data_IF_106196309269
#
_entry.id   IF_106196309269
#
_cell.length_a   1.000
_cell.length_b   1.000
_cell.length_c   1.000
_cell.angle_alpha   90.00
_cell.angle_beta   90.00
_cell.angle_gamma   90.00
#
_symmetry.space_group_name_H-M   'P 1'
#
loop_
_entity.id
_entity.type
_entity.pdbx_description
1 polymer ?
#
# COMPACT_ATOMS: atom_id res chain seq x y z
N UNK A 1 -24.13 44.17 13.68
CA UNK A 1 -24.74 43.47 14.48
C UNK A 1 -25.68 42.64 13.14
N UNK A 2 -24.80 41.22 12.56
CA UNK A 2 -25.64 40.75 11.79
C UNK A 2 -26.76 39.88 12.30
N UNK A 3 -28.00 39.96 12.64
CA UNK A 3 -29.23 39.05 13.08
C UNK A 3 -29.26 37.59 12.07
N UNK A 4 -28.14 36.51 12.47
CA UNK A 4 -28.28 34.87 12.16
C UNK A 4 -29.44 34.44 13.01
N UNK A 5 -30.53 34.75 12.06
CA UNK A 5 -32.18 34.03 11.94
C UNK A 5 -31.68 32.75 12.30
N UNK A 6 -31.42 31.59 13.46
CA UNK A 6 -31.17 30.20 13.46
C UNK A 6 -31.97 29.44 12.47
N UNK A 7 -31.21 29.03 11.47
CA UNK A 7 -31.68 27.56 10.45
C UNK A 7 -32.09 26.91 11.21
N UNK A 8 -33.28 26.49 11.15
CA UNK A 8 -33.99 25.76 11.79
C UNK A 8 -33.21 24.18 11.44
N UNK A 9 -32.84 23.23 12.05
CA UNK A 9 -31.76 22.02 11.78
C UNK A 9 -32.51 21.01 11.16
N UNK A 10 -32.61 20.44 9.83
CA UNK A 10 -34.08 19.79 9.32
C UNK A 10 -33.80 18.45 10.54
N UNK A 11 -34.97 17.67 10.76
CA UNK A 11 -35.53 16.87 11.37
C UNK A 11 -33.72 16.03 11.71
N UNK A 12 -33.89 15.51 13.08
CA UNK A 12 -33.27 14.07 12.64
C UNK A 12 -33.30 13.20 11.95
N UNK A 13 -32.29 12.28 11.40
CA UNK A 13 -33.06 11.12 10.57
C UNK A 13 -33.48 10.56 11.70
N UNK A 14 -34.77 9.78 11.13
CA UNK A 14 -35.81 9.09 11.97
C UNK A 14 -34.96 7.24 11.87
N UNK A 15 -34.81 6.45 13.33
CA UNK A 15 -34.12 5.22 12.94
C UNK A 15 -35.13 4.41 12.68
N UNK A 16 -34.89 3.38 11.69
CA UNK A 16 -35.84 2.60 11.49
C UNK A 16 -35.03 1.17 11.72
N UNK A 17 -36.54 0.11 12.17
CA UNK A 17 -36.09 -1.20 12.20
C UNK A 17 -36.11 -1.75 10.74
N UNK A 18 -34.83 -2.42 10.66
CA UNK A 18 -34.72 -3.18 9.33
C UNK A 18 -35.02 -4.68 9.32
N UNK A 19 -35.40 -4.87 7.83
CA UNK A 19 -36.38 -6.39 7.80
C UNK A 19 -35.69 -7.18 8.50
N UNK A 20 -36.09 -8.74 8.97
CA UNK A 20 -34.92 -9.74 9.93
C UNK A 20 -34.67 -10.31 9.15
N UNK A 21 -32.88 -10.14 9.01
CA UNK A 21 -32.48 -10.53 8.08
C UNK A 21 -31.34 -11.40 9.29
N UNK A 22 -30.93 -12.91 8.55
CA UNK A 22 -30.41 -14.01 9.33
C UNK A 22 -28.73 -13.47 10.15
N UNK A 23 -28.66 -12.65 9.54
CA UNK A 23 -27.08 -12.09 10.11
C UNK A 23 -26.84 -10.60 9.51
N UNK A 24 -26.25 -10.08 10.01
CA UNK A 24 -25.54 -8.47 9.35
C UNK A 24 -24.69 -9.04 8.64
N UNK A 25 -24.80 -7.85 7.12
CA UNK A 25 -23.75 -8.36 6.26
C UNK A 25 -22.28 -8.13 7.09
N UNK A 26 -21.42 -9.36 6.38
CA UNK A 26 -20.10 -9.45 6.88
C UNK A 26 -19.61 -7.92 7.02
N UNK A 27 -18.92 -7.90 8.42
CA UNK A 27 -18.17 -6.09 8.24
C UNK A 27 -16.76 -6.84 7.38
N UNK A 28 -16.44 -5.71 6.74
CA UNK A 28 -14.87 -5.82 5.87
C UNK A 28 -13.63 -6.69 6.64
N UNK A 29 -13.56 -7.82 5.63
CA UNK A 29 -12.86 -9.02 6.10
C UNK A 29 -11.26 -8.38 6.80
N UNK A 30 -11.11 -6.66 6.61
CA UNK A 30 -10.07 -6.50 6.65
C UNK A 30 -10.19 -4.76 7.62
N UNK A 31 -9.71 -4.79 8.52
CA UNK A 31 -9.86 -2.89 9.19
C UNK A 31 -8.82 -2.43 8.32
N UNK A 32 -9.05 -1.23 8.24
CA UNK A 32 -8.12 -0.21 7.68
C UNK A 32 -6.57 -0.21 8.25
N UNK A 33 -6.76 -0.33 9.46
CA UNK A 33 -5.30 -0.46 9.96
C UNK A 33 -4.29 -1.87 10.14
N UNK A 34 -5.06 -2.94 9.54
CA UNK A 34 -4.59 -4.09 9.23
C UNK A 34 -3.94 -3.74 7.40
N UNK A 35 -4.79 -2.87 7.00
CA UNK A 35 -4.10 -2.77 5.73
C UNK A 35 -2.84 -1.86 5.50
N UNK A 36 -3.41 -0.97 6.34
CA UNK A 36 -2.10 0.14 7.22
C UNK A 36 -0.92 -0.47 7.51
N UNK A 37 -0.78 -1.69 8.15
CA UNK A 37 0.54 -2.31 8.94
C UNK A 37 0.86 -3.14 8.14
N UNK A 38 0.27 -3.62 7.01
CA UNK A 38 0.49 -4.78 5.65
C UNK A 38 1.31 -4.25 4.85
N UNK A 39 0.48 -2.60 4.37
CA UNK A 39 1.35 -2.53 3.57
C UNK A 39 2.81 -1.55 4.27
N UNK A 40 2.93 -0.81 4.96
CA UNK A 40 4.05 -0.37 5.79
C UNK A 40 5.00 -1.51 5.83
N UNK A 41 4.69 -2.58 6.55
CA UNK A 41 5.32 -3.98 6.22
C UNK A 41 5.82 -4.68 4.75
N UNK A 42 5.22 -4.77 4.28
CA UNK A 42 5.55 -4.54 2.89
C UNK A 42 6.64 -4.15 1.78
N UNK A 43 6.21 -2.53 2.17
CA UNK A 43 7.19 -1.32 1.59
C UNK A 43 8.43 -1.58 2.57
N UNK A 44 8.67 -1.94 3.54
CA UNK A 44 9.38 -2.33 4.48
C UNK A 44 10.92 -3.06 3.64
N UNK A 45 10.25 -3.96 3.04
CA UNK A 45 10.66 -5.50 2.72
C UNK A 45 11.15 -5.24 1.13
N UNK A 46 10.15 -4.70 0.38
CA UNK A 46 10.04 -4.10 -0.94
C UNK A 46 9.80 -2.75 -1.27
N UNK A 47 10.53 -2.09 -1.77
CA UNK A 47 11.22 -0.72 -1.77
C UNK A 47 9.87 -0.63 -2.93
N UNK A 48 8.54 0.19 -2.79
CA UNK A 48 7.91 0.66 -3.89
C UNK A 48 8.10 1.72 -4.42
N UNK A 49 8.59 2.01 -5.73
CA UNK A 49 8.34 3.23 -6.72
C UNK A 49 7.12 3.76 -6.72
N UNK A 50 6.67 4.85 -6.22
CA UNK A 50 5.56 5.57 -6.72
C UNK A 50 5.89 6.41 -7.87
N UNK A 51 5.12 5.62 -8.83
CA UNK A 51 4.47 6.23 -10.11
C UNK A 51 3.70 7.40 -10.49
N UNK A 52 3.66 8.38 -10.65
CA UNK A 52 2.87 9.67 -11.31
C UNK A 52 2.71 8.89 -12.64
N UNK A 53 0.99 8.86 -12.31
CA UNK A 53 0.38 8.57 -13.66
C UNK A 53 -0.31 9.18 -13.98
N UNK A 54 -0.22 9.81 -15.31
CA UNK A 54 -1.61 11.02 -15.72
C UNK A 54 -2.40 9.83 -16.31
N UNK A 55 -3.45 9.39 -15.87
CA UNK A 55 -4.31 8.57 -16.20
C UNK A 55 -5.45 9.22 -17.08
N UNK A 56 -5.71 10.62 -16.93
CA UNK A 56 -6.70 11.34 -18.18
C UNK A 56 -6.45 11.83 -19.08
N UNK A 57 -5.16 11.38 -19.82
CA UNK A 57 -4.84 11.66 -20.93
C UNK A 57 -5.83 10.75 -22.15
N UNK A 58 -6.99 10.91 -21.65
CA UNK A 58 -8.21 10.66 -22.92
C UNK A 58 -8.54 11.83 -23.35
N UNK A 59 -8.24 12.26 -25.16
CA UNK A 59 -8.59 12.67 -25.93
C UNK A 59 -10.14 13.15 -25.58
N UNK A 60 -11.12 13.78 -24.87
CA UNK A 60 -12.59 14.03 -25.05
C UNK A 60 -12.51 14.07 -26.21
N UNK A 61 -13.74 13.34 -27.00
CA UNK A 61 -13.68 13.03 -28.77
C UNK A 61 -13.83 14.60 -29.28
N UNK A 62 -14.00 15.50 -28.48
CA UNK A 62 -14.31 16.66 -29.28
C UNK A 62 -13.53 17.60 -28.97
N UNK A 63 -12.77 17.93 -28.35
CA UNK A 63 -12.24 19.26 -27.74
C UNK A 63 -10.93 19.38 -27.74
N UNK A 64 -10.22 18.59 -27.64
CA UNK A 64 -8.52 18.75 -27.73
C UNK A 64 -8.03 19.19 -26.71
N UNK A 65 -8.54 19.09 -25.97
CA UNK A 65 -8.16 19.41 -24.23
C UNK A 65 -7.95 18.47 -23.70
N UNK A 66 -6.62 18.31 -22.89
CA UNK A 66 -5.85 17.28 -22.63
C UNK A 66 -5.91 17.49 -20.79
N UNK A 67 -6.76 16.57 -20.39
CA UNK A 67 -7.30 16.49 -18.84
C UNK A 67 -6.02 16.08 -18.23
N UNK A 68 -5.37 16.36 -17.83
CA UNK A 68 -4.11 15.79 -17.36
C UNK A 68 -4.74 15.82 -15.37
N UNK A 69 -4.81 14.88 -15.29
CA UNK A 69 -4.88 14.08 -13.97
C UNK A 69 -3.89 13.68 -13.77
N UNK A 70 -2.87 14.24 -12.93
CA UNK A 70 -2.05 13.62 -11.97
C UNK A 70 -2.51 12.99 -10.86
N UNK A 71 -2.26 11.84 -10.89
CA UNK A 71 -2.68 10.66 -10.10
C UNK A 71 -1.49 10.27 -9.70
N UNK A 72 -1.12 10.05 -8.40
CA UNK A 72 -0.14 8.94 -7.67
C UNK A 72 -0.58 7.66 -7.56
N UNK A 73 0.14 7.08 -8.76
CA UNK A 73 -0.78 5.60 -8.31
C UNK A 73 0.42 4.91 -7.96
N UNK A 74 0.42 4.14 -6.64
CA UNK A 74 1.23 2.65 -6.44
C UNK A 74 0.77 1.68 -7.10
N UNK A 75 1.91 1.76 -7.69
CA UNK A 75 2.29 -0.27 -8.36
C UNK A 75 2.52 -0.84 -7.17
N UNK A 76 1.33 -1.63 -6.96
CA UNK A 76 1.01 -2.37 -6.30
C UNK A 76 1.63 -4.04 -6.90
N UNK A 77 2.74 -4.78 -6.19
CA UNK A 77 2.90 -6.02 -6.94
C UNK A 77 1.85 -6.79 -6.78
N UNK A 78 1.77 -7.47 -7.79
CA UNK A 78 0.56 -8.40 -8.20
C UNK A 78 0.29 -9.23 -7.16
N UNK A 79 1.33 -9.81 -6.35
CA UNK A 79 1.40 -10.67 -4.93
C UNK A 79 0.87 -10.04 -3.87
N UNK A 80 1.14 -8.50 -3.77
CA UNK A 80 0.09 -7.98 -2.33
C UNK A 80 -1.07 -7.92 -2.62
N UNK A 81 -1.73 -7.41 -3.83
CA UNK A 81 -2.96 -7.59 -4.86
C UNK A 81 -3.51 -9.23 -4.17
N UNK A 82 -2.64 -9.61 -4.74
CA UNK A 82 -3.18 -11.37 -4.55
C UNK A 82 -3.74 -11.83 -2.84
N UNK A 83 -2.65 -11.35 -1.89
CA UNK A 83 -3.01 -11.85 -0.92
C UNK A 83 -4.43 -11.04 -0.40
N UNK A 84 -4.97 -10.13 -0.81
CA UNK A 84 -5.79 -9.49 0.00
C UNK A 84 -6.54 -9.34 -1.63
N UNK A 85 -7.67 -10.14 -2.16
CA UNK A 85 -8.61 -10.46 -3.31
C UNK A 85 -9.62 -9.42 -2.85
N UNK A 86 -10.24 -9.27 -1.73
CA UNK A 86 -11.22 -8.91 -1.31
C UNK A 86 -11.32 -7.37 -0.97
N UNK A 87 -9.88 -6.71 -1.34
CA UNK A 87 -9.86 -5.16 -0.81
C UNK A 87 -9.61 -4.80 -2.56
N UNK A 88 -10.73 -3.72 -2.32
CA UNK A 88 -10.71 -2.82 -3.80
C UNK A 88 -9.14 -1.52 -3.85
N UNK A 89 -8.99 -1.63 -4.53
CA UNK A 89 -7.45 -0.78 -4.95
C UNK A 89 -7.52 0.93 -4.74
N UNK A 90 -8.60 1.29 -4.42
CA UNK A 90 -9.12 2.74 -3.70
C UNK A 90 -8.45 2.36 -2.35
N UNK A 91 -8.59 1.33 -1.27
CA UNK A 91 -9.07 1.18 0.36
C UNK A 91 -7.27 1.15 0.22
N UNK A 92 -6.28 0.80 -1.02
CA UNK A 92 -4.50 0.55 -0.77
C UNK A 92 -4.45 2.20 -1.17
N UNK A 93 -4.89 2.72 -1.82
CA UNK A 93 -4.55 4.04 -2.48
C UNK A 93 -4.87 5.02 -0.99
N UNK A 94 -5.93 5.02 -0.11
CA UNK A 94 -6.12 5.82 1.10
C UNK A 94 -4.92 5.23 2.09
N UNK A 95 -4.72 3.61 2.45
CA UNK A 95 -4.01 3.36 3.37
C UNK A 95 -2.30 3.84 3.38
N UNK A 96 -2.02 4.06 1.83
CA UNK A 96 -0.81 4.98 1.18
C UNK A 96 -1.28 6.12 2.10
N UNK A 97 -2.09 6.98 1.38
CA UNK A 97 -2.19 8.60 1.73
C UNK A 97 -2.04 8.80 3.24
N UNK A 98 -2.43 8.35 3.97
CA UNK A 98 -2.35 8.11 5.64
C UNK A 98 -0.80 7.34 5.72
N UNK A 99 -0.24 6.71 5.58
CA UNK A 99 0.85 6.76 5.72
C UNK A 99 2.05 7.72 5.58
N UNK A 100 1.89 8.37 4.55
CA UNK A 100 2.15 9.71 4.20
C UNK A 100 2.26 10.53 4.66
N UNK A 101 1.03 10.99 5.08
CA UNK A 101 0.38 11.93 6.09
C UNK A 101 0.79 11.73 7.69
N UNK A 102 0.83 10.56 8.43
CA UNK A 102 1.36 10.26 9.28
C UNK A 102 2.78 9.66 9.36
N UNK A 103 3.39 10.11 8.65
CA UNK A 103 4.78 10.26 8.17
C UNK A 103 5.35 9.25 8.85
N UNK A 104 4.71 7.80 8.81
CA UNK A 104 4.90 6.48 8.93
C UNK A 104 6.17 6.09 7.63
N UNK A 105 5.37 6.32 6.38
CA UNK A 105 5.82 6.21 5.28
C UNK A 105 6.27 7.43 4.67
N UNK A 106 7.67 7.80 4.00
CA UNK A 106 8.18 9.07 3.31
C UNK A 106 8.76 8.52 1.57
N UNK A 107 8.73 9.27 0.68
CA UNK A 107 8.48 8.66 -0.14
C UNK A 107 9.72 10.15 -0.64
N UNK A 108 10.60 9.97 -1.63
CA UNK A 108 11.80 10.93 -2.21
C UNK A 108 12.05 10.19 -3.42
N UNK A 109 12.85 9.64 -4.21
CA UNK A 109 13.46 8.37 -5.19
C UNK A 109 12.81 7.36 -4.93
N UNK A 110 12.32 6.56 -3.89
CA UNK A 110 12.15 5.72 -3.30
C UNK A 110 11.29 5.38 -1.97
N UNK A 111 10.28 4.75 -1.95
CA UNK A 111 9.60 4.68 -0.40
C UNK A 111 10.13 4.18 0.50
N UNK A 112 10.38 4.39 1.61
CA UNK A 112 11.14 4.07 2.54
C UNK A 112 9.80 4.25 4.10
N UNK A 113 9.68 3.11 5.38
CA UNK A 113 8.84 3.29 6.40
C UNK A 113 10.13 3.48 7.60
N UNK A 114 9.25 4.62 8.25
CA UNK A 114 9.89 4.56 9.59
C UNK A 114 9.42 3.69 10.58
N UNK A 115 10.13 3.21 10.40
CA UNK A 115 10.17 1.69 11.45
C UNK A 115 9.63 1.90 12.78
N UNK A 116 9.85 2.88 13.44
CA UNK A 116 10.01 3.45 15.04
C UNK A 116 8.42 3.32 14.97
N UNK A 117 8.41 4.40 14.24
CA UNK A 117 6.69 5.21 14.05
C UNK A 117 5.44 3.96 13.82
N UNK A 118 5.92 3.07 12.86
CA UNK A 118 5.10 2.14 12.30
C UNK A 118 4.94 0.90 13.99
N UNK A 119 6.06 0.88 14.44
CA UNK A 119 6.05 0.22 15.89
C UNK A 119 4.94 0.61 16.71
N UNK A 120 4.99 2.11 17.21
CA UNK A 120 4.43 2.86 18.05
C UNK A 120 2.80 2.67 17.29
N UNK A 121 2.58 2.73 16.09
CA UNK A 121 1.07 2.55 15.56
C UNK A 121 0.59 1.14 15.82
N UNK A 122 1.67 -0.14 15.52
CA UNK A 122 1.11 -1.11 15.85
C UNK A 122 0.94 -1.69 16.81
N UNK A 123 1.94 -1.61 17.85
CA UNK A 123 1.66 -1.57 19.47
C UNK A 123 0.74 -0.84 20.28
N UNK A 124 -0.18 0.38 19.52
CA UNK A 124 -1.34 0.89 20.25
C UNK A 124 -2.91 -0.23 20.38
N UNK A 125 -3.62 0.03 21.27
CA UNK A 125 -4.90 -0.31 21.41
C UNK A 125 -5.62 -0.42 20.06
N UNK A 126 -6.58 -1.27 19.52
CA UNK A 126 -7.08 -1.22 18.07
C UNK A 126 -8.02 0.22 18.14
N UNK A 127 -8.63 0.51 19.07
CA UNK A 127 -9.38 1.61 19.17
C UNK A 127 -8.24 2.48 18.66
N UNK A 128 -7.60 3.11 19.30
CA UNK A 128 -6.83 4.08 19.63
C UNK A 128 -5.93 4.40 18.35
N UNK A 129 -5.53 3.13 17.88
CA UNK A 129 -4.65 3.35 16.23
C UNK A 129 -5.92 3.67 15.25
N UNK A 130 -7.00 3.08 15.37
CA UNK A 130 -7.91 3.48 14.58
C UNK A 130 -8.75 5.12 14.88
N UNK A 131 -8.63 5.27 15.66
CA UNK A 131 -8.62 7.20 16.00
C UNK A 131 -7.90 7.66 15.79
N UNK A 132 -6.39 7.31 15.59
CA UNK A 132 -5.47 7.83 14.89
C UNK A 132 -5.66 7.72 13.47
N UNK A 133 -5.86 6.81 12.82
CA UNK A 133 -5.99 6.73 11.37
C UNK A 133 -7.55 7.59 11.42
N UNK A 134 -8.50 7.46 12.05
CA UNK A 134 -9.13 8.19 11.58
C UNK A 134 -9.19 9.98 11.42
N UNK A 135 -8.15 10.75 12.75
CA UNK A 135 -7.89 11.93 12.68
C UNK A 135 -6.72 12.22 11.63
N UNK A 136 -6.12 11.51 10.71
CA UNK A 136 -5.59 11.49 9.57
C UNK A 136 -6.48 11.81 8.79
N UNK A 137 -7.20 10.24 8.42
CA UNK A 137 -8.12 10.87 7.16
C UNK A 137 -9.15 11.81 7.40
N UNK A 138 -9.75 12.82 8.19
CA UNK A 138 -10.43 13.69 8.43
C UNK A 138 -9.38 14.94 7.87
N UNK A 139 -8.03 15.21 8.67
CA UNK A 139 -7.98 16.38 8.17
C UNK A 139 -6.98 15.70 6.35
N UNK A 140 -6.85 14.83 5.87
CA UNK A 140 -6.07 14.41 4.54
C UNK A 140 -6.73 15.01 3.10
N UNK A 141 -6.10 15.85 3.36
CA UNK A 141 -6.46 16.70 1.78
C UNK A 141 -5.86 16.20 0.31
N UNK A 142 -4.49 15.16 0.29
CA UNK A 142 -4.11 14.76 -0.84
C UNK A 142 -4.64 13.66 -1.15
N UNK A 143 -6.04 12.91 -0.64
CA UNK A 143 -7.23 11.79 -0.85
C UNK A 143 -8.43 12.38 -0.92
N UNK A 144 -9.53 12.11 -1.64
CA UNK A 144 -10.63 12.64 -1.65
C UNK A 144 -11.78 11.16 -2.09
N UNK A 145 -12.38 11.42 -1.59
CA UNK A 145 -13.94 10.67 -1.84
C UNK A 145 -14.13 10.15 -3.06
N UNK A 146 -14.24 10.89 -4.16
CA UNK A 146 -14.41 10.97 -5.17
C UNK A 146 -13.96 9.38 -5.83
N UNK A 147 -12.88 9.37 -5.39
CA UNK A 147 -11.82 8.01 -6.10
C UNK A 147 -12.99 6.80 -5.91
N UNK A 148 -13.82 6.92 -4.55
CA UNK A 148 -14.84 5.70 -4.52
C UNK A 148 -15.64 5.33 -5.96
N UNK A 149 -16.23 6.86 -6.20
CA UNK A 149 -17.07 6.52 -7.64
C UNK A 149 -16.54 5.74 -9.25
N UNK A 150 -15.09 5.55 -8.89
CA UNK A 150 -14.18 4.74 -10.02
C UNK A 150 -14.88 3.33 -9.76
N UNK A 151 -14.63 2.98 -8.52
CA UNK A 151 -15.35 1.56 -8.44
C UNK A 151 -16.78 1.17 -8.51
N UNK A 152 -17.64 1.96 -8.34
CA UNK A 152 -19.22 1.93 -8.47
C UNK A 152 -19.34 2.73 -10.25
N UNK A 153 -20.35 1.87 -10.86
CA UNK A 153 -20.99 1.89 -12.52
C UNK A 153 -22.15 2.72 -12.61
N UNK A 154 -22.54 3.46 -11.46
CA UNK A 154 -23.84 4.23 -11.29
C UNK A 154 -23.59 5.74 -11.44
N UNK A 155 -22.82 6.39 -10.95
CA UNK A 155 -22.05 7.35 -11.28
C UNK A 155 -20.49 7.88 -11.54
N UNK A 156 -20.49 8.79 -12.30
CA UNK A 156 -18.56 9.26 -12.45
C UNK A 156 -18.66 10.57 -12.31
N UNK A 157 -17.33 11.29 -12.38
CA UNK A 157 -16.78 12.36 -12.23
C UNK A 157 -16.39 13.22 -13.88
N UNK A 158 -16.93 14.13 -14.12
CA UNK A 158 -16.94 14.23 -15.67
C UNK A 158 -16.43 15.31 -15.36
N UNK A 159 -15.41 15.88 -16.37
CA UNK A 159 -14.96 17.66 -16.64
C UNK A 159 -16.36 18.43 -17.27
N UNK A 160 -16.52 20.00 -16.77
CA UNK A 160 -17.72 20.71 -17.29
C UNK A 160 -17.11 20.78 -18.79
N UNK A 161 -18.36 21.20 -19.64
CA UNK A 161 -18.55 21.19 -20.92
C UNK A 161 -17.06 22.74 -20.93
N UNK A 162 -17.79 24.09 -20.28
CA UNK A 162 -17.27 25.61 -20.50
C UNK A 162 -15.87 25.38 -19.74
N UNK A 163 -15.39 24.72 -19.06
CA UNK A 163 -14.04 24.35 -19.00
C UNK A 163 -12.92 23.50 -20.14
N UNK A 164 -13.50 22.88 -20.61
CA UNK A 164 -12.77 22.43 -21.60
C UNK A 164 -13.02 23.08 -22.57
N UNK A 165 -13.93 23.88 -22.70
CA UNK A 165 -13.99 24.82 -24.03
C UNK A 165 -13.14 26.16 -23.84
N UNK A 166 -12.35 26.44 -22.29
CA UNK A 166 -11.21 27.54 -22.14
C UNK A 166 -10.18 26.86 -22.45
N UNK A 167 -10.00 25.24 -22.40
CA UNK A 167 -8.78 24.71 -22.48
C UNK A 167 -7.79 25.10 -21.00
N UNK A 168 -8.65 25.13 -20.13
CA UNK A 168 -8.19 25.13 -18.66
C UNK A 168 -7.93 23.71 -18.02
N UNK A 169 -6.95 23.36 -17.37
CA UNK A 169 -6.40 21.97 -16.90
C UNK A 169 -7.35 21.69 -15.22
N UNK A 170 -7.68 21.01 -15.72
CA UNK A 170 -8.51 20.71 -13.96
C UNK A 170 -7.63 19.78 -13.35
N UNK A 171 -7.67 19.84 -12.43
CA UNK A 171 -6.36 18.93 -11.61
C UNK A 171 -7.39 18.06 -10.17
N UNK A 172 -7.04 16.60 -10.00
CA UNK A 172 -7.60 16.47 -8.94
C UNK A 172 -7.03 16.65 -7.75
N UNK A 173 -6.42 17.43 -7.01
CA UNK A 173 -5.85 18.09 -6.09
C UNK A 173 -6.44 19.30 -5.72
N UNK A 174 -7.63 19.93 -6.46
CA UNK A 174 -8.52 20.57 -6.08
C UNK A 174 -9.82 19.83 -5.57
N UNK A 175 -10.35 18.82 -6.01
CA UNK A 175 -11.41 17.60 -5.79
C UNK A 175 -10.89 16.97 -4.54
N UNK A 176 -9.44 16.88 -4.41
CA UNK A 176 -9.29 16.28 -2.96
C UNK A 176 -9.46 17.13 -1.66
N UNK A 177 -9.18 18.06 -1.67
CA UNK A 177 -9.25 19.24 -0.95
C UNK A 177 -10.50 19.80 -0.76
N UNK A 178 -11.34 19.84 -1.33
CA UNK A 178 -12.88 20.27 -1.58
C UNK A 178 -13.68 18.96 -0.12
N UNK A 179 -13.21 17.27 -0.62
CA UNK A 179 -13.43 16.51 0.48
C UNK A 179 -13.29 16.90 1.58
N UNK A 180 -12.35 17.44 2.31
CA UNK A 180 -12.11 17.95 3.26
C UNK A 180 -13.66 18.72 4.24
N UNK A 181 -14.09 19.62 3.55
CA UNK A 181 -15.49 20.17 3.90
C UNK A 181 -16.48 19.33 3.96
N UNK A 182 -16.56 18.57 3.01
CA UNK A 182 -17.53 17.65 2.85
C UNK A 182 -17.32 16.69 3.28
N UNK A 183 -16.62 16.13 3.88
CA UNK A 183 -16.46 14.98 5.00
C UNK A 183 -16.49 15.90 6.96
N UNK A 184 -16.05 16.55 7.13
CA UNK A 184 -16.70 17.71 8.30
C UNK A 184 -18.24 18.12 8.10
N UNK A 185 -18.38 17.88 6.82
CA UNK A 185 -20.44 17.73 6.79
C UNK A 185 -20.82 16.75 6.72
N UNK A 186 -20.53 15.51 6.38
CA UNK A 186 -21.14 14.46 6.81
C UNK A 186 -21.30 13.98 8.54
N UNK A 187 -19.55 14.00 8.81
CA UNK A 187 -19.12 13.78 9.85
C UNK A 187 -20.55 14.04 11.44
N UNK A 188 -20.74 15.72 10.52
CA UNK A 188 -21.89 16.46 11.83
C UNK A 188 -23.31 15.80 11.49
N UNK A 189 -23.35 15.40 10.34
CA UNK A 189 -24.66 14.89 10.61
C UNK A 189 -24.89 13.17 11.35
N UNK A 190 -23.51 12.57 10.68
CA UNK A 190 -23.60 11.21 11.62
C UNK A 190 -23.35 11.90 13.27
N UNK A 191 -22.71 12.64 13.86
CA UNK A 191 -22.87 12.95 15.14
C UNK A 191 -24.30 12.99 15.80
N UNK A 192 -25.30 13.26 14.82
CA UNK A 192 -26.76 13.53 15.53
C UNK A 192 -27.28 12.32 15.39
N UNK A 193 -26.98 11.32 15.09
CA UNK A 193 -27.47 9.76 14.97
C UNK A 193 -27.60 8.97 16.23
N UNK A 194 -28.44 8.39 16.77
CA UNK A 194 -28.05 7.59 18.00
C UNK A 194 -27.32 6.04 17.90
N UNK A 195 -26.10 6.08 18.54
CA UNK A 195 -25.42 5.26 18.36
C UNK A 195 -26.34 3.45 18.18
N UNK A 196 -26.03 2.53 17.52
CA UNK A 196 -26.50 1.00 17.28
C UNK A 196 -27.63 1.13 17.20
N UNK A 197 -28.50 2.62 16.64
CA UNK A 197 -29.58 2.74 16.35
C UNK A 197 -29.47 2.20 14.68
N UNK A 198 -30.31 1.76 13.73
CA UNK A 198 -30.38 1.34 12.32
C UNK A 198 -31.08 2.33 11.43
N UNK A 199 -30.49 3.06 10.50
CA UNK A 199 -30.69 4.52 9.93
C UNK A 199 -30.72 3.93 8.26
N UNK A 200 -31.94 4.35 7.30
CA UNK A 200 -32.12 4.29 6.19
C UNK A 200 -30.82 4.90 5.12
N UNK A 201 -30.34 4.37 4.40
CA UNK A 201 -28.92 5.85 3.69
C UNK A 201 -29.85 6.58 2.85
N UNK A 202 -30.78 6.53 2.34
CA UNK A 202 -31.48 7.37 1.31
C UNK A 202 -32.36 8.55 2.50
N UNK A 203 -32.28 8.33 3.26
CA UNK A 203 -32.68 8.90 4.40
C UNK A 203 -31.88 10.38 5.28
N UNK A 204 -30.80 9.51 4.98
CA UNK A 204 -29.49 10.58 5.12
C UNK A 204 -29.16 11.14 4.36
N UNK A 205 -29.16 10.74 2.48
CA UNK A 205 -28.96 12.09 1.85
C UNK A 205 -30.10 12.74 1.79
N UNK A 206 -31.30 12.77 1.89
CA UNK A 206 -32.20 13.30 1.96
C UNK A 206 -31.93 14.65 3.07
N UNK A 207 -31.39 13.68 4.22
CA UNK A 207 -31.05 14.94 5.21
C UNK A 207 -29.69 15.98 5.18
N UNK A 208 -29.00 14.98 4.10
CA UNK A 208 -27.54 15.94 3.78
C UNK A 208 -28.13 16.57 2.37
N UNK A 209 -29.45 16.83 1.99
CA UNK A 209 -29.91 17.56 1.08
C UNK A 209 -30.29 18.89 0.91
N UNK A 210 -31.03 18.44 2.75
CA UNK A 210 -31.57 20.01 3.01
C UNK A 210 -30.54 20.63 4.26
N UNK A 211 -29.65 20.06 4.81
CA UNK A 211 -28.65 20.75 5.74
C UNK A 211 -27.66 21.08 4.69
N UNK A 212 -26.80 20.97 4.31
CA UNK A 212 -26.26 21.47 3.04
C UNK A 212 -26.74 21.13 1.36
N UNK A 213 -27.77 22.19 0.52
CA UNK A 213 -27.85 22.27 -0.70
C UNK A 213 -26.62 22.52 -1.62
N UNK A 214 -25.74 22.79 -1.03
CA UNK A 214 -24.29 22.58 -1.52
C UNK A 214 -23.04 21.85 -1.63
N UNK A 215 -23.72 20.38 -0.79
CA UNK A 215 -22.96 19.34 -0.53
C UNK A 215 -23.06 18.38 -1.94
N UNK A 216 -22.04 17.83 -2.51
CA UNK A 216 -20.97 17.77 -2.09
C UNK A 216 -20.36 19.10 -2.73
N UNK A 217 -19.35 19.82 -2.36
CA UNK A 217 -18.95 20.44 -2.68
C UNK A 217 -18.24 20.79 -4.40
N UNK A 218 -17.61 19.78 -4.69
CA UNK A 218 -17.23 19.77 -5.76
C UNK A 218 -17.98 19.71 -7.03
N UNK A 219 -19.18 19.97 -6.77
CA UNK A 219 -20.47 19.88 -7.86
C UNK A 219 -20.35 21.43 -8.04
N UNK A 220 -19.57 22.29 -6.96
CA UNK A 220 -19.56 23.92 -7.13
C UNK A 220 -18.64 24.49 -8.09
N UNK A 221 -17.67 23.27 -8.02
CA UNK A 221 -16.37 23.80 -9.03
C UNK A 221 -16.70 23.58 -10.69
N UNK A 222 -16.14 24.94 -11.51
CA UNK A 222 -16.28 24.95 -12.21
C UNK A 222 -15.75 23.80 -13.63
N UNK A 223 -14.94 23.47 -13.01
CA UNK A 223 -13.81 22.21 -13.76
C UNK A 223 -15.01 20.94 -13.65
N UNK A 224 -15.51 21.01 -12.62
CA UNK A 224 -15.75 19.21 -12.38
C UNK A 224 -17.34 19.13 -12.34
N UNK A 225 -17.97 17.85 -12.49
CA UNK A 225 -19.31 17.54 -12.41
C UNK A 225 -19.60 16.32 -12.31
N UNK A 226 -20.66 15.56 -11.23
CA UNK A 226 -21.61 14.28 -10.92
C UNK A 226 -22.02 14.18 -12.48
N UNK A 227 -22.03 12.98 -13.28
CA UNK A 227 -22.57 12.26 -14.12
C UNK A 227 -23.10 10.80 -13.82
N UNK A 228 -24.55 10.48 -14.65
CA UNK A 228 -24.85 9.36 -14.59
C UNK A 228 -23.64 8.32 -15.34
N UNK A 229 -23.44 7.00 -14.62
CA UNK A 229 -22.23 6.17 -15.35
C UNK A 229 -22.53 6.53 -17.09
N UNK A 230 -21.37 6.48 -17.97
CA UNK A 230 -21.59 6.49 -19.51
C UNK A 230 -21.79 7.91 -19.91
N UNK A 231 -22.46 8.51 -18.95
CA UNK A 231 -23.01 10.50 -19.51
C UNK A 231 -21.79 11.15 -18.75
N UNK A 232 -21.47 12.13 -20.48
CA UNK A 232 -20.99 13.41 -20.22
C UNK A 232 -21.19 14.62 -19.61
N UNK A 233 -22.59 14.58 -19.44
CA UNK A 233 -23.39 15.94 -19.19
C UNK A 233 -23.58 15.69 -17.65
N UNK A 234 -22.73 16.67 -16.98
CA UNK A 234 -22.98 16.95 -15.33
C UNK A 234 -24.87 17.03 -14.89
N UNK A 235 -24.87 16.37 -14.03
CA UNK A 235 -26.32 16.29 -13.19
C UNK A 235 -26.60 17.83 -12.87
N UNK A 236 -28.04 17.61 -13.04
CA UNK A 236 -28.57 19.18 -12.67
C UNK A 236 -29.13 19.07 -11.37
N UNK A 237 -28.82 20.48 -10.05
CA UNK A 237 -28.83 20.18 -8.72
C UNK A 237 -30.14 19.70 -8.62
N UNK A 238 -31.20 20.39 -8.64
CA UNK A 238 -33.01 20.21 -8.62
C UNK A 238 -33.61 18.95 -9.41
N UNK A 239 -32.36 17.95 -9.91
CA UNK A 239 -33.37 16.49 -10.81
C UNK A 239 -32.83 15.64 -9.91
N UNK A 240 -34.24 14.72 -10.05
CA UNK A 240 -34.29 13.64 -9.50
C UNK A 240 -32.85 12.63 -9.89
N UNK A 241 -32.10 12.87 -11.10
CA UNK A 241 -31.26 12.29 -11.40
C UNK A 241 -29.94 12.54 -10.43
N UNK A 242 -30.12 14.13 -10.24
CA UNK A 242 -28.90 14.74 -8.89
C UNK A 242 -29.12 14.05 -7.48
N UNK A 243 -30.56 13.69 -7.15
CA UNK A 243 -30.54 13.14 -5.69
C UNK A 243 -30.21 11.56 -6.11
N UNK A 244 -30.53 10.34 -7.48
CA UNK A 244 -29.64 9.06 -7.16
C UNK A 244 -28.11 9.48 -7.12
N UNK A 245 -27.64 10.41 -8.27
CA UNK A 245 -26.40 10.42 -8.22
C UNK A 245 -25.56 10.80 -6.96
N UNK A 246 -26.16 11.80 -5.68
CA UNK A 246 -25.68 12.04 -4.69
C UNK A 246 -25.92 11.53 -3.60
N UNK A 247 -27.17 10.32 -3.79
CA UNK A 247 -27.53 9.56 -3.28
C UNK A 247 -26.32 8.27 -3.16
N UNK A 248 -25.85 7.90 -4.45
CA UNK A 248 -24.70 6.48 -4.94
C UNK A 248 -23.52 7.11 -3.78
N UNK A 249 -22.90 8.72 -4.10
CA UNK A 249 -21.77 9.37 -3.80
C UNK A 249 -21.97 9.31 -2.17
N UNK A 250 -22.67 9.41 -1.10
CA UNK A 250 -23.17 9.36 0.10
C UNK A 250 -22.84 8.10 0.41
N UNK A 251 -23.48 7.18 -0.30
CA UNK A 251 -23.60 5.46 0.42
C UNK A 251 -21.88 5.01 -0.11
N UNK A 252 -21.32 5.42 -1.03
CA UNK A 252 -19.54 5.10 -1.31
C UNK A 252 -18.77 5.89 -0.26
N UNK A 253 -19.11 6.99 0.65
CA UNK A 253 -18.63 7.37 1.14
C UNK A 253 -19.01 6.45 2.66
N UNK A 254 -19.97 6.30 2.95
CA UNK A 254 -20.46 5.02 4.37
C UNK A 254 -19.74 4.14 4.36
N UNK A 255 -19.86 3.21 2.59
CA UNK A 255 -19.27 2.11 2.63
C UNK A 255 -17.64 1.70 2.44
N UNK A 256 -17.47 2.93 1.87
CA UNK A 256 -15.31 2.98 2.16
C UNK A 256 -15.04 3.54 3.40
N UNK A 257 -14.30 4.57 3.91
CA UNK A 257 -13.83 5.03 4.51
C UNK A 257 -13.79 4.45 6.04
N UNK A 258 -15.51 4.91 6.49
CA UNK A 258 -16.30 4.92 7.87
C UNK A 258 -16.28 3.57 8.05
N UNK A 259 -16.43 2.82 7.10
CA UNK A 259 -16.79 1.10 7.00
C UNK A 259 -15.12 0.67 7.46
N UNK A 260 -14.03 0.90 6.88
CA UNK A 260 -13.18 0.24 6.92
C UNK A 260 -13.01 0.53 7.92
N UNK A 261 -12.95 1.49 8.71
CA UNK A 261 -12.37 2.16 10.22
C UNK A 261 -13.41 1.30 11.09
N UNK A 262 -14.19 0.69 10.69
CA UNK A 262 -15.18 -0.05 11.73
C UNK A 262 -16.20 1.20 12.44
N UNK A 263 -16.18 2.15 12.18
CA UNK A 263 -17.44 2.84 12.34
C UNK A 263 -18.59 2.91 11.35
N UNK A 264 -18.97 1.97 11.04
CA UNK A 264 -20.26 1.64 10.51
C UNK A 264 -20.45 -0.18 10.47
N UNK A 265 -21.67 -0.55 10.77
CA UNK A 265 -22.28 -1.75 10.61
C UNK A 265 -23.54 -1.36 9.10
N UNK A 266 -23.57 -2.41 8.56
CA UNK A 266 -24.42 -2.78 7.56
C UNK A 266 -25.72 -3.92 7.95
N UNK A 267 -26.62 -3.33 7.23
CA UNK A 267 -27.76 -4.80 7.26
C UNK A 267 -28.76 -3.99 5.74
N UNK A 268 -28.42 -4.72 4.66
CA UNK A 268 -28.71 -4.20 3.25
C UNK A 268 -28.75 -2.33 3.30
N UNK A 269 -29.47 -1.86 2.99
CA UNK A 269 -29.49 -0.35 2.45
C UNK A 269 -29.65 0.56 4.04
N UNK A 270 -29.55 -0.45 5.50
CA UNK A 270 -29.53 0.31 6.48
C UNK A 270 -28.23 0.33 7.32
N UNK A 271 -27.60 1.25 7.69
CA UNK A 271 -26.45 1.56 8.68
C UNK A 271 -26.30 1.89 10.18
N UNK A 272 -25.37 1.33 11.06
CA UNK A 272 -25.66 2.04 12.26
C UNK A 272 -24.75 2.70 12.63
N UNK A 273 -24.17 3.20 13.29
CA UNK A 273 -22.74 3.61 14.39
C UNK A 273 -22.71 2.71 15.18
N UNK A 274 -21.26 1.61 14.67
CA UNK A 274 -20.84 1.12 15.75
C UNK A 274 -20.71 1.62 17.15
N UNK A 275 -20.12 0.87 18.25
CA UNK A 275 -19.58 1.57 19.61
C UNK A 275 -18.50 2.54 19.17
N UNK A 276 -17.52 1.48 18.25
CA UNK A 276 -16.43 2.52 18.03
C UNK A 276 -16.65 3.88 17.02
N UNK A 277 -17.65 3.64 15.88
CA UNK A 277 -18.15 4.83 15.33
C UNK A 277 -18.63 6.12 16.50
N UNK A 278 -19.19 5.39 17.24
CA UNK A 278 -20.10 6.17 18.22
C UNK A 278 -18.37 7.11 18.88
N UNK A 279 -17.43 6.55 19.61
CA UNK A 279 -16.50 6.70 20.03
C UNK A 279 -15.60 7.57 19.12
N UNK A 280 -15.59 7.63 17.77
CA UNK A 280 -14.70 7.94 16.81
C UNK A 280 -15.17 9.73 16.57
N UNK A 281 -16.68 9.36 16.72
CA UNK A 281 -17.38 10.73 16.48
C UNK A 281 -17.43 11.70 17.70
N UNK A 282 -17.01 11.14 19.17
CA UNK A 282 -17.04 11.89 20.14
C UNK A 282 -18.31 11.60 21.13
N UNK A 283 -19.31 10.83 20.03
CA UNK A 283 -20.56 10.58 21.34
C UNK A 283 -20.09 9.85 22.39
N UNK A 284 -19.05 9.10 22.34
CA UNK A 284 -18.37 8.29 23.36
C UNK A 284 -17.06 8.66 24.08
N UNK A 285 -16.83 8.67 25.40
CA UNK A 285 -15.90 9.18 26.50
C UNK A 285 -14.73 8.14 26.14
N UNK A 286 -15.40 7.03 26.59
CA UNK A 286 -14.26 5.72 26.56
C UNK A 286 -14.42 5.00 25.01
N UNK A 287 -12.76 4.49 24.53
CA UNK A 287 -12.61 3.47 23.34
C UNK A 287 -13.32 2.41 24.09
N UNK A 288 -14.16 1.91 22.75
CA UNK A 288 -14.94 0.49 23.09
C UNK A 288 -13.51 -0.41 23.32
N UNK A 289 -13.73 -1.55 24.12
CA UNK A 289 -12.99 -2.91 24.27
C UNK A 289 -13.48 -3.59 22.85
N UNK A 290 -12.29 -3.52 21.70
CA UNK A 290 -12.30 -4.40 20.45
C UNK A 290 -11.63 -5.17 21.03
N UNK A 291 -12.29 -6.49 21.09
CA UNK A 291 -12.02 -8.03 21.41
C UNK A 291 -10.50 -8.34 21.39
N UNK A 292 -9.30 -8.02 21.36
CA UNK A 292 -8.03 -8.99 20.84
C UNK A 292 -7.90 -10.03 21.49
N UNK A 293 -7.69 -10.91 20.66
CA UNK A 293 -7.00 -11.98 20.88
C UNK A 293 -5.52 -11.86 21.13
N UNK A 294 -5.28 -12.14 22.88
CA UNK A 294 -4.15 -11.76 23.49
C UNK A 294 -3.37 -12.67 22.90
N UNK A 295 -2.95 -13.01 21.28
CA UNK A 295 -1.97 -13.86 21.09
C UNK A 295 -0.93 -13.16 20.86
N UNK A 296 0.56 -13.29 21.27
CA UNK A 296 1.49 -12.40 20.83
C UNK A 296 1.88 -13.19 19.76
N UNK A 297 3.30 -12.96 19.24
CA UNK A 297 3.67 -13.75 18.17
C UNK A 297 3.83 -15.20 17.97
N UNK A 298 3.59 -15.87 17.12
CA UNK A 298 3.47 -17.42 16.72
C UNK A 298 4.04 -17.99 15.88
N UNK A 299 4.54 -19.11 16.29
CA UNK A 299 5.79 -19.68 14.76
C UNK A 299 4.53 -20.62 14.53
N UNK A 300 4.22 -20.91 13.55
CA UNK A 300 3.21 -22.22 12.95
C UNK A 300 4.15 -22.87 12.27
N UNK A 301 3.94 -24.20 12.16
CA UNK A 301 4.49 -25.34 11.58
C UNK A 301 4.98 -25.42 10.53
N UNK A 302 4.58 -24.75 9.39
CA UNK A 302 5.00 -24.32 8.34
C UNK A 302 6.06 -23.53 8.22
N UNK A 303 6.95 -22.88 9.33
CA UNK A 303 7.40 -22.06 9.82
C UNK A 303 7.54 -20.02 9.58
N UNK A 304 5.93 -19.76 9.33
CA UNK A 304 5.57 -18.60 9.18
C UNK A 304 5.26 -18.14 10.51
N UNK A 305 5.40 -16.92 10.61
CA UNK A 305 4.90 -15.82 11.89
C UNK A 305 3.96 -15.42 11.77
N UNK A 306 2.62 -15.84 12.96
CA UNK A 306 1.80 -14.88 13.00
C UNK A 306 1.71 -14.25 14.10
N UNK A 307 0.83 -12.89 13.84
CA UNK A 307 0.77 -11.90 14.51
C UNK A 307 -0.84 -11.26 14.45
N UNK A 308 -1.75 -11.10 15.99
CA UNK A 308 -2.96 -10.60 15.67
C UNK A 308 -2.53 -8.94 15.26
N UNK A 309 -3.43 -8.86 15.00
CA UNK A 309 -3.43 -7.42 13.88
C UNK A 309 -4.12 -6.31 15.30
N UNK A 310 -4.45 -7.09 16.15
CA UNK A 310 -5.34 -6.84 17.17
C UNK A 310 -4.62 -6.65 18.48
N UNK A 311 -2.97 -7.20 18.25
CA UNK A 311 -2.31 -7.32 19.69
C UNK A 311 -1.27 -6.20 19.62
N UNK A 312 -1.55 -5.44 21.42
CA UNK A 312 -0.69 -4.44 21.32
C UNK A 312 0.70 -4.77 22.35
N UNK A 313 1.45 -6.18 21.94
CA UNK A 313 2.45 -6.58 22.42
C UNK A 313 3.10 -5.88 21.21
N UNK A 314 4.08 -4.72 22.13
CA UNK A 314 4.97 -3.77 21.15
C UNK A 314 6.10 -4.97 21.00
N UNK A 315 6.71 -5.62 22.10
CA UNK A 315 7.93 -6.99 21.60
C UNK A 315 7.51 -7.91 20.50
N UNK A 316 6.75 -8.46 20.41
CA UNK A 316 6.07 -9.13 19.18
C UNK A 316 6.23 -8.42 18.01
N UNK A 317 5.52 -7.17 18.17
CA UNK A 317 5.75 -6.09 17.05
C UNK A 317 7.10 -5.78 16.26
N UNK A 318 7.98 -5.60 17.52
CA UNK A 318 9.71 -5.48 17.39
C UNK A 318 10.36 -6.44 16.53
N UNK A 319 10.10 -7.61 17.25
CA UNK A 319 10.57 -8.95 16.51
C UNK A 319 9.92 -9.08 15.13
N UNK A 320 8.73 -8.80 14.49
CA UNK A 320 8.42 -8.43 13.47
C UNK A 320 9.21 -7.75 12.51
N UNK A 321 9.26 -6.36 13.23
CA UNK A 321 9.77 -5.21 12.08
C UNK A 321 11.29 -5.18 12.40
N UNK A 322 11.73 -5.23 13.45
CA UNK A 322 13.01 -5.16 13.78
C UNK A 322 14.03 -6.26 13.66
N UNK A 323 13.67 -7.20 13.78
CA UNK A 323 14.57 -8.54 13.66
C UNK A 323 14.26 -9.11 12.87
N UNK A 324 12.58 -9.93 12.43
CA UNK A 324 12.81 -10.74 11.11
C UNK A 324 11.87 -9.93 10.20
N UNK A 325 12.13 -8.75 9.96
CA UNK A 325 11.43 -7.77 8.92
C UNK A 325 12.70 -7.38 7.41
N UNK A 326 14.27 -7.94 8.36
CA UNK A 326 15.08 -8.35 7.49
C UNK A 326 14.89 -9.30 6.39
N UNK A 327 14.14 -10.81 6.84
CA UNK A 327 13.73 -11.56 6.68
C UNK A 327 12.45 -12.06 6.08
N UNK A 328 11.90 -11.14 6.23
CA UNK A 328 10.23 -11.70 6.28
C UNK A 328 9.97 -11.06 4.90
N UNK A 329 8.94 -12.18 4.47
CA UNK A 329 7.92 -12.15 2.98
C UNK A 329 6.79 -10.90 3.47
N UNK A 330 6.27 -10.94 1.99
CA UNK A 330 5.30 -10.38 2.08
C UNK A 330 4.06 -10.72 2.86
N UNK A 331 3.43 -9.58 4.10
CA UNK A 331 2.40 -9.89 5.16
C UNK A 331 0.93 -10.47 3.74
N UNK A 332 0.54 -11.84 4.98
CA UNK A 332 -0.63 -12.38 4.12
C UNK A 332 -1.67 -12.26 5.06
N UNK A 333 -3.16 -12.25 4.63
CA UNK A 333 -4.16 -12.54 5.80
C UNK A 333 -4.18 -13.51 5.90
N UNK A 334 -4.58 -13.76 7.60
CA UNK A 334 -5.19 -15.06 7.90
C UNK A 334 -7.30 -14.78 8.41
N UNK A 335 -7.94 -15.72 8.19
CA UNK A 335 -8.92 -15.91 8.28
C UNK A 335 -9.46 -15.01 9.79
N UNK A 336 -8.73 -15.12 10.69
CA UNK A 336 -8.89 -14.41 12.13
C UNK A 336 -8.65 -13.17 12.42
N UNK A 337 -8.23 -12.72 11.39
CA UNK A 337 -7.72 -11.26 11.32
C UNK A 337 -5.96 -10.97 12.10
N UNK A 338 -5.32 -11.91 11.86
CA UNK A 338 -3.78 -12.06 12.05
C UNK A 338 -3.21 -12.07 10.58
N UNK A 339 -2.19 -11.48 11.11
CA UNK A 339 -0.93 -11.48 9.73
C UNK A 339 -0.11 -12.42 9.82
N UNK A 340 0.09 -12.99 8.80
CA UNK A 340 1.23 -14.17 8.33
C UNK A 340 2.63 -13.79 7.60
N UNK A 341 3.84 -13.63 8.11
CA UNK A 341 4.93 -13.40 7.24
C UNK A 341 5.67 -14.86 7.15
N UNK A 342 6.62 -14.86 6.44
CA UNK A 342 7.00 -16.11 6.20
C UNK A 342 8.78 -15.52 6.11
N UNK A 343 9.57 -16.26 7.17
CA UNK A 343 10.94 -15.62 6.46
C UNK A 343 11.54 -16.59 6.04
N UNK A 344 12.08 -15.76 4.70
CA UNK A 344 13.31 -16.33 3.46
C UNK A 344 14.33 -15.76 3.64
N UNK A 345 15.45 -17.10 2.82
CA UNK A 345 16.55 -16.78 2.85
C UNK A 345 17.14 -15.92 2.01
N UNK A 346 16.70 -15.49 1.05
CA UNK A 346 17.31 -14.54 -0.41
C UNK A 346 16.90 -13.36 1.04
N UNK A 347 15.60 -13.00 1.32
CA UNK A 347 15.73 -11.79 1.85
C UNK A 347 16.80 -11.30 2.89
N UNK A 348 16.84 -12.71 3.71
CA UNK A 348 18.22 -12.75 5.05
C UNK A 348 19.43 -12.06 4.25
N UNK A 349 19.83 -12.90 3.32
CA UNK A 349 21.14 -12.56 2.21
C UNK A 349 21.12 -11.50 1.87
N UNK A 350 19.81 -10.74 1.52
CA UNK A 350 19.80 -8.94 0.69
C UNK A 350 20.44 -8.36 1.79
N UNK A 351 18.91 -8.60 3.40
CA UNK A 351 19.24 -7.73 4.80
C UNK A 351 20.76 -7.51 5.19
N UNK A 352 21.83 -9.07 4.88
CA UNK A 352 23.33 -9.16 5.16
C UNK A 352 24.15 -8.30 4.46
N UNK A 353 24.02 -8.82 3.02
CA UNK A 353 24.47 -7.49 1.71
C UNK A 353 24.48 -6.39 2.43
N UNK A 354 23.45 -5.74 3.20
CA UNK A 354 23.24 -4.22 3.11
C UNK A 354 23.77 -3.98 4.72
N UNK A 355 24.45 -5.00 5.37
CA UNK A 355 25.12 -4.18 6.64
C UNK A 355 24.52 -4.93 7.95
N UNK A 356 23.06 -5.69 7.33
CA UNK A 356 22.77 -6.03 8.76
C UNK A 356 23.32 -7.09 9.87
N UNK A 357 23.64 -6.91 10.90
CA UNK A 357 24.62 -7.82 12.14
C UNK A 357 23.72 -9.10 12.25
N UNK A 358 24.49 -10.34 12.21
CA UNK A 358 23.72 -11.67 12.11
C UNK A 358 23.64 -11.97 12.86
N UNK A 359 24.14 -11.15 14.62
CA UNK A 359 24.06 -11.33 16.10
C UNK A 359 22.80 -10.63 16.48
N UNK A 360 22.94 -9.41 15.79
CA UNK A 360 21.25 -8.96 16.26
C UNK A 360 20.24 -9.09 15.95
N UNK A 361 19.95 -10.41 14.64
CA UNK A 361 18.82 -10.61 13.91
C UNK A 361 18.49 -12.26 14.70
N UNK A 362 19.69 -12.69 15.19
CA UNK A 362 19.30 -13.82 15.95
C UNK A 362 18.81 -13.43 16.84
N UNK A 363 19.72 -12.77 17.91
CA UNK A 363 19.38 -12.34 19.32
C UNK A 363 17.54 -11.73 19.61
N UNK A 364 17.21 -11.07 17.94
CA UNK A 364 16.00 -10.23 18.09
C UNK A 364 15.01 -11.72 18.08
N UNK A 365 14.99 -12.41 17.41
CA UNK A 365 14.09 -14.26 17.01
C UNK A 365 13.96 -14.40 18.09
N UNK A 366 15.41 -14.57 18.83
CA UNK A 366 15.36 -15.75 20.34
C UNK A 366 14.73 -14.79 21.54
N UNK A 367 14.44 -13.61 21.66
CA UNK A 367 13.82 -12.99 22.44
C UNK A 367 12.03 -12.86 22.07
N UNK A 368 11.44 -12.80 20.54
CA UNK A 368 10.26 -12.44 20.39
C UNK A 368 9.29 -14.08 20.09
N UNK A 369 10.51 -14.91 20.19
CA UNK A 369 9.55 -16.47 19.20
C UNK A 369 9.12 -17.38 20.66
N UNK A 370 9.76 -16.89 21.94
CA UNK A 370 8.91 -18.12 22.46
C UNK A 370 9.68 -19.32 22.62
N UNK A 371 9.64 -20.25 23.67
CA UNK A 371 10.61 -21.78 23.78
C UNK A 371 8.95 -22.90 22.45
N UNK A 372 8.58 -22.31 21.68
CA UNK A 372 8.00 -23.51 21.20
C UNK A 372 8.49 -24.22 20.22
N UNK A 373 8.15 -25.45 20.18
CA UNK A 373 9.25 -26.32 19.80
C UNK A 373 9.37 -25.96 17.95
N UNK A 374 8.16 -25.15 17.48
CA UNK A 374 8.51 -24.55 15.79
C UNK A 374 9.23 -23.69 16.23
N UNK A 375 9.12 -22.91 17.03
CA UNK A 375 10.36 -21.83 17.35
C UNK A 375 11.70 -21.92 17.10
N UNK A 376 11.79 -23.44 18.12
CA UNK A 376 13.45 -23.94 17.86
C UNK A 376 13.54 -24.13 16.94
N UNK A 377 12.52 -24.51 16.04
CA UNK A 377 12.96 -25.39 14.54
C UNK A 377 13.14 -24.23 13.59
N UNK A 378 12.62 -22.99 13.60
CA UNK A 378 12.79 -21.60 12.63
C UNK A 378 14.24 -21.29 12.65
N UNK A 379 14.70 -20.82 14.45
CA UNK A 379 16.07 -20.50 15.39
C UNK A 379 16.60 -20.80 14.50
N UNK A 380 17.09 -22.44 14.85
CA UNK A 380 17.99 -23.67 13.61
C UNK A 380 17.86 -23.37 12.32
N UNK A 381 16.88 -23.20 11.78
CA UNK A 381 16.72 -22.85 10.14
C UNK A 381 17.08 -21.74 9.87
N UNK A 382 17.36 -20.69 10.74
CA UNK A 382 17.90 -19.14 10.60
C UNK A 382 19.04 -19.33 10.99
N UNK A 383 19.94 -19.82 11.91
CA UNK A 383 20.97 -19.82 12.16
C UNK A 383 21.79 -21.12 11.78
N UNK A 384 21.55 -22.17 10.47
CA UNK A 384 21.91 -22.59 9.60
C UNK A 384 22.44 -21.45 8.15
N UNK A 385 21.26 -20.85 7.77
CA UNK A 385 21.29 -19.83 6.94
C UNK A 385 22.49 -18.65 7.06
N UNK A 386 22.37 -17.88 8.02
CA UNK A 386 23.83 -17.64 8.82
C UNK A 386 24.84 -18.14 8.80
N UNK A 387 25.19 -19.52 9.10
CA UNK A 387 26.45 -19.80 9.00
C UNK A 387 26.84 -19.99 7.60
N UNK A 388 25.62 -20.34 6.43
CA UNK A 388 25.58 -20.76 5.00
C UNK A 388 26.19 -19.61 4.31
N UNK A 389 25.78 -18.37 4.62
CA UNK A 389 26.03 -16.61 4.01
C UNK A 389 27.61 -16.50 4.39
N UNK A 390 27.98 -16.34 2.41
CA UNK A 390 29.22 -15.82 2.29
C UNK A 390 29.83 -17.08 1.92
N UNK A 391 29.61 -18.03 2.04
CA UNK A 391 30.58 -19.46 1.37
C UNK A 391 30.35 -19.56 0.32
N UNK A 392 29.40 -19.31 -0.25
CA UNK A 392 29.57 -18.94 -2.40
C UNK A 392 29.49 -17.87 -2.48
N UNK A 393 30.74 -17.06 -3.22
CA UNK A 393 30.38 -15.58 -3.78
C UNK A 393 30.26 -15.87 -4.96
N UNK A 394 29.25 -15.45 -5.32
CA UNK A 394 29.12 -15.07 -6.96
C UNK A 394 29.47 -13.68 -7.42
N UNK A 395 30.72 -13.29 -8.47
CA UNK A 395 30.98 -12.00 -9.02
C UNK A 395 29.83 -11.90 -10.36
N UNK A 396 29.36 -10.54 -10.48
CA UNK A 396 28.78 -10.44 -11.10
C UNK A 396 29.78 -8.91 -11.88
N UNK A 397 29.47 -8.81 -13.17
CA UNK A 397 29.76 -8.19 -14.05
C UNK A 397 31.34 -7.49 -13.76
N UNK A 398 32.39 -8.42 -14.12
CA UNK A 398 33.41 -8.82 -13.52
C UNK A 398 34.28 -9.50 -15.10
N UNK A 399 35.48 -9.18 -15.41
CA UNK A 399 36.29 -9.66 -16.70
C UNK A 399 37.33 -10.92 -15.60
N UNK A 400 37.36 -11.86 -16.26
CA UNK A 400 38.35 -12.40 -15.56
C UNK A 400 40.14 -12.47 -16.27
N UNK A 401 40.53 -12.61 -15.60
CA UNK A 401 42.45 -12.84 -16.36
C UNK A 401 43.04 -14.17 -15.85
N UNK A 402 43.46 -14.65 -17.04
CA UNK A 402 43.67 -15.85 -16.68
C UNK A 402 45.05 -15.73 -17.12
N UNK A 403 46.30 -16.01 -16.58
CA UNK A 403 47.68 -15.95 -16.47
C UNK A 403 48.52 -17.22 -16.51
N UNK A 404 49.72 -16.97 -17.68
CA UNK A 404 50.30 -17.93 -18.12
C UNK A 404 51.36 -18.56 -16.51
N UNK A 405 51.34 -17.64 -15.63
CA UNK A 405 52.12 -18.11 -14.42
C UNK A 405 51.99 -17.04 -13.43
N UNK A 406 52.54 -17.53 -12.40
CA UNK A 406 52.34 -16.41 -10.90
C UNK A 406 53.24 -15.10 -11.24
N UNK A 407 54.06 -15.35 -11.78
CA UNK A 407 55.32 -13.92 -11.92
C UNK A 407 54.72 -13.14 -13.23
N UNK A 408 53.52 -13.67 -14.23
CA UNK A 408 52.98 -12.30 -14.73
C UNK A 408 51.67 -11.86 -13.76
N UNK A 409 51.49 -12.48 -12.79
CA UNK A 409 50.59 -11.47 -11.85
C UNK A 409 51.08 -10.73 -11.39
N UNK A 410 53.21 -10.99 -10.89
CA UNK A 410 53.35 -10.05 -10.08
C UNK A 410 53.85 -8.61 -10.56
N UNK A 411 54.30 -8.98 -12.09
CA UNK A 411 54.75 -7.92 -13.16
C UNK A 411 53.38 -6.91 -13.39
N UNK A 412 52.39 -7.46 -13.23
CA UNK A 412 50.96 -6.81 -14.06
C UNK A 412 51.07 -6.30 -12.44
N UNK A 413 50.64 -6.96 -11.08
CA UNK A 413 50.89 -5.71 -9.96
C UNK A 413 51.20 -4.78 -9.52
N UNK A 414 53.02 -4.94 -10.07
CA UNK A 414 54.17 -3.81 -9.81
C UNK A 414 54.36 -2.39 -10.39
N UNK A 415 53.00 -2.49 -11.38
CA UNK A 415 52.54 -1.44 -12.32
C UNK A 415 51.50 -1.13 -12.11
N UNK A 416 51.04 0.26 -12.44
CA UNK A 416 50.04 1.06 -11.89
C UNK A 416 48.97 0.92 -13.21
N UNK A 417 47.93 -0.40 -13.13
CA UNK A 417 46.37 -0.53 -13.85
C UNK A 417 45.32 1.04 -13.52
N UNK A 418 44.74 1.08 -14.58
CA UNK A 418 44.07 2.19 -14.19
C UNK A 418 42.85 1.79 -13.24
N UNK A 419 42.72 0.24 -13.24
CA UNK A 419 42.02 -0.30 -12.37
C UNK A 419 41.99 -1.50 -11.16
N UNK A 420 42.05 -1.35 -10.21
CA UNK A 420 42.04 -2.39 -9.15
C UNK A 420 42.01 -3.97 -10.00
N UNK A 421 42.73 -5.23 -9.79
CA UNK A 421 42.96 -5.82 -9.65
C UNK A 421 43.02 -7.33 -8.71
N UNK A 422 42.38 -7.50 -8.99
CA UNK A 422 42.05 -8.84 -7.32
C UNK A 422 42.45 -10.29 -7.33
N UNK A 423 43.43 -10.50 -7.28
CA UNK A 423 44.28 -12.09 -7.76
C UNK A 423 42.63 -12.76 -7.03
N UNK A 424 42.64 -14.00 -7.28
CA UNK A 424 41.70 -15.19 -7.25
C UNK A 424 42.24 -16.35 -6.47
N UNK A 425 43.43 -16.95 -7.92
CA UNK A 425 44.76 -17.75 -7.43
C UNK A 425 46.24 -17.49 -7.90
N UNK A 426 47.17 -18.15 -7.78
CA UNK A 426 48.48 -17.39 -8.51
C UNK A 426 48.67 -17.40 -10.21
N UNK A 427 47.74 -17.72 -10.65
CA UNK A 427 47.37 -17.92 -12.30
C UNK A 427 45.59 -17.10 -12.81
N UNK A 428 45.10 -16.83 -11.79
CA UNK A 428 43.76 -16.25 -11.84
C UNK A 428 43.78 -14.96 -10.96
N UNK A 429 43.16 -13.81 -12.47
CA UNK A 429 42.53 -12.75 -11.59
C UNK A 429 41.35 -12.09 -11.90
N UNK A 430 40.65 -11.22 -11.26
CA UNK A 430 39.45 -10.15 -12.02
C UNK A 430 39.62 -8.68 -11.68
N UNK A 431 39.47 -8.03 -12.77
CA UNK A 431 38.82 -6.72 -12.61
C UNK A 431 37.00 -6.68 -13.17
N UNK A 432 36.91 -5.26 -12.31
CA UNK A 432 35.42 -4.61 -12.87
C UNK A 432 35.14 -4.61 -14.33
N UNK A 433 34.52 -4.83 -14.86
CA UNK A 433 33.68 -4.90 -16.46
C UNK A 433 34.18 -3.98 -17.39
N UNK A 434 33.34 -2.83 -16.13
CA UNK A 434 33.65 -1.24 -16.98
C UNK A 434 35.21 -0.80 -17.23
N UNK A 435 36.49 -1.80 -16.20
CA UNK A 435 37.28 -1.07 -16.88
C UNK A 435 38.13 -2.55 -17.65
N UNK A 436 37.77 -3.34 -18.65
CA UNK A 436 38.09 -4.11 -19.29
C UNK A 436 39.11 -3.54 -20.14
N UNK A 437 38.18 -2.52 -20.78
CA UNK A 437 38.98 -2.02 -22.59
C UNK A 437 40.52 -1.24 -21.32
N UNK A 438 40.40 -0.43 -20.94
CA UNK A 438 41.40 0.43 -20.31
C UNK A 438 42.55 -0.68 -19.68
N UNK A 439 42.06 -1.87 -19.34
CA UNK A 439 43.18 -2.32 -18.60
C UNK A 439 43.96 -3.20 -19.93
N UNK A 440 42.94 -4.14 -20.84
CA UNK A 440 43.62 -4.39 -21.83
C UNK A 440 44.53 -3.61 -22.50
N UNK A 441 44.29 -2.11 -23.02
CA UNK A 441 44.87 -1.14 -23.42
C UNK A 441 46.23 -0.70 -22.55
N UNK A 442 46.03 -1.06 -21.33
CA UNK A 442 47.53 -0.39 -20.74
C UNK A 442 48.21 -1.85 -20.66
N UNK A 443 47.96 -2.82 -20.49
CA UNK A 443 48.74 -4.38 -20.76
C UNK A 443 49.46 -4.28 -22.27
N UNK A 444 48.52 -3.78 -23.29
CA UNK A 444 49.40 -3.40 -24.96
C UNK A 444 50.04 -2.49 -24.67
N UNK A 445 50.04 -1.53 -24.21
CA UNK A 445 50.87 -0.35 -23.87
C UNK A 445 52.06 -0.42 -23.16
N UNK A 446 52.49 -1.90 -22.52
CA UNK A 446 53.27 -1.98 -21.44
C UNK A 446 53.94 -3.99 -22.22
N UNK A 447 53.43 -3.70 -23.52
CA UNK A 447 54.60 -5.14 -24.80
C UNK A 447 54.07 -6.16 -24.32
N UNK A 448 52.72 -6.61 -23.60
CA UNK A 448 51.67 -7.99 -22.88
C UNK A 448 51.04 -8.03 -24.31
N UNK A 449 50.71 -9.17 -25.20
CA UNK A 449 49.38 -9.01 -26.21
C UNK A 449 48.38 -9.82 -25.50
N UNK A 450 47.11 -9.26 -24.95
CA UNK A 450 46.48 -10.58 -24.21
C UNK A 450 45.44 -11.03 -24.99
N UNK A 451 45.37 -12.08 -25.18
CA UNK A 451 43.94 -12.72 -26.05
C UNK A 451 42.94 -12.47 -25.56
N UNK A 452 41.75 -12.20 -26.06
CA UNK A 452 40.52 -11.72 -25.47
C UNK A 452 39.48 -12.70 -25.96
N UNK A 453 39.08 -13.67 -24.62
CA UNK A 453 38.31 -14.59 -25.53
C UNK A 453 36.82 -14.66 -24.69
N UNK A 454 35.78 -13.84 -25.95
CA UNK A 454 34.30 -13.61 -25.86
C UNK A 454 33.65 -14.53 -25.63
N UNK A 455 34.06 -15.83 -26.01
CA UNK A 455 33.18 -17.13 -26.26
C UNK A 455 33.09 -18.02 -25.08
N UNK A 456 31.98 -17.12 -23.85
CA UNK A 456 31.05 -18.42 -23.17
C UNK A 456 30.28 -18.86 -24.40
N UNK A 457 29.35 -20.15 -24.50
CA UNK A 457 28.66 -20.57 -25.65
C UNK A 457 27.85 -19.87 -24.97
N UNK A 458 26.69 -18.92 -26.07
CA UNK A 458 25.71 -18.56 -25.58
C UNK A 458 24.64 -19.73 -25.89
N UNK A 459 24.27 -19.94 -24.53
CA UNK A 459 22.89 -20.96 -24.73
C UNK A 459 22.28 -20.90 -25.29
N UNK A 460 22.33 -21.55 -26.48
CA UNK A 460 21.32 -21.55 -27.74
C UNK A 460 20.26 -21.34 -26.76
N UNK A 461 18.89 -20.67 -26.29
CA UNK A 461 17.15 -20.94 -26.14
C UNK A 461 17.21 -22.03 -27.35
N UNK A 462 16.76 -23.51 -26.95
CA UNK A 462 15.88 -23.74 -27.28
C UNK A 462 14.54 -23.76 -27.57
N UNK A 463 14.41 -23.36 -28.51
CA UNK A 463 13.29 -23.00 -29.17
C UNK A 463 12.23 -24.29 -29.26
N UNK A 464 11.11 -24.41 -28.75
CA UNK A 464 10.08 -25.36 -27.77
C UNK A 464 9.63 -25.92 -29.65
N UNK A 465 9.64 -27.25 -29.51
CA UNK A 465 9.65 -27.96 -30.45
C UNK A 465 8.30 -27.58 -31.07
N UNK A 466 8.28 -27.31 -32.74
CA UNK A 466 7.11 -27.30 -32.89
C UNK A 466 6.04 -28.65 -32.87
N UNK A 467 5.02 -28.44 -32.61
CA UNK A 467 3.73 -29.28 -32.86
C UNK A 467 3.59 -29.99 -34.21
N UNK A 468 3.63 -31.07 -34.25
CA UNK A 468 3.19 -31.70 -35.91
C UNK A 468 2.23 -31.52 -35.74
N UNK A 469 1.33 -31.16 -36.70
CA UNK A 469 0.04 -30.95 -37.12
C UNK A 469 0.05 -32.56 -37.81
N UNK A 470 -0.61 -34.26 -37.34
CA UNK A 470 -0.98 -35.09 -38.32
C UNK A 470 -2.01 -35.15 -38.91
N UNK A 471 -1.84 -34.84 -40.17
CA UNK A 471 -2.83 -35.44 -41.34
C UNK A 471 -3.16 -36.56 -41.39
N UNK A 472 -4.16 -37.14 -40.65
CA UNK A 472 -4.68 -38.56 -40.81
C UNK A 472 -5.69 -38.56 -42.25
N UNK A 473 -5.75 -39.75 -42.48
CA UNK A 473 -6.25 -39.72 -44.04
C UNK A 473 -7.84 -40.04 -43.78
#
# INVERSE_FOLDING_TARGET
VVNLTPVALPAPVQPKTPPSFSSPDAVAPHTLDALVIALASYVMTHPVRLTVSSRWDQPLPQSGAAIAAVRTKLDLPGDLLSAFPDVPPVTWELALALLLHTQIMTTTTTSSVNRQSLLELAGQAPAVRLNRLFAAWQALGSWGEWRLLEQQKRVEMVVQPSFVQNRQIATPAGLDNTCLADRATLLRLLERLTPGQWYLSRDLTHAMSQLSPNFPKFSQDPAWGLALAGHTTALKRDSDAWQIGLGAFIEQWLHGPLTWLGGLAWRGDFFSLTPLGAWLLDLETAPPSLAAPHTGLQVMDDGKLKIAVASTDQEAWGTVFHSAALALDQPQPAADGSLLFRVQPDLLAISLDQGADPAAILAGLERGLGGSSAAQRLLQTVQHWLGAYGRIRIFENIARLDLADDFALQEIQAGALPAPLRPLTRTLAVIPDQAFDAVRDALIARGHTPTVISDLPKKEHASPAGTHKGTAP
#
